data_IF_576474905429
#
_entry.id   IF_576474905429
#
_cell.length_a   1.000
_cell.length_b   1.000
_cell.length_c   1.000
_cell.angle_alpha   90.00
_cell.angle_beta   90.00
_cell.angle_gamma   90.00
#
_symmetry.space_group_name_H-M   'P 1'
#
loop_
_entity.id
_entity.type
_entity.pdbx_description
1 polymer ?
#
# COMPACT_ATOMS: atom_id res chain seq x y z
N UNK A 1 -3.05 16.42 -2.51
CA UNK A 1 -1.65 16.83 -2.11
C UNK A 1 -0.78 17.14 -3.55
N UNK A 2 0.03 18.09 -3.26
CA UNK A 2 0.43 18.34 -4.77
C UNK A 2 1.81 17.08 -4.83
N UNK A 3 2.53 17.23 -5.99
CA UNK A 3 3.24 16.32 -6.69
C UNK A 3 4.72 15.39 -5.49
N UNK A 4 4.97 17.45 -5.19
CA UNK A 4 6.04 17.46 -4.45
C UNK A 4 6.43 16.79 -2.86
N UNK A 5 5.00 16.65 -2.42
CA UNK A 5 4.66 15.78 -1.08
C UNK A 5 4.58 14.79 -1.23
N UNK A 6 3.88 14.09 -2.75
CA UNK A 6 3.69 12.59 -2.39
C UNK A 6 4.94 11.96 -2.92
N UNK A 7 6.39 13.11 -3.85
CA UNK A 7 7.46 12.48 -3.75
C UNK A 7 8.37 12.53 -2.41
N UNK A 8 8.07 12.92 -1.68
CA UNK A 8 8.49 13.41 -0.30
C UNK A 8 8.57 12.30 0.35
N UNK A 9 6.80 11.49 0.43
CA UNK A 9 6.31 10.52 1.53
C UNK A 9 6.88 9.54 0.98
N UNK A 10 6.72 9.41 -0.25
CA UNK A 10 7.68 7.83 -1.29
C UNK A 10 8.90 7.93 -0.49
N UNK A 11 9.69 8.67 -0.49
CA UNK A 11 11.31 9.40 -0.74
C UNK A 11 11.53 8.09 0.82
N UNK A 12 10.43 8.63 1.87
CA UNK A 12 10.64 8.40 2.99
C UNK A 12 10.23 7.26 3.40
N UNK A 13 9.55 6.64 3.02
CA UNK A 13 8.84 5.36 3.00
C UNK A 13 9.88 4.51 2.41
N UNK A 14 10.64 4.45 1.31
CA UNK A 14 12.16 3.82 0.57
C UNK A 14 13.04 3.47 1.75
N UNK A 15 13.32 4.49 2.29
CA UNK A 15 14.20 4.92 3.58
C UNK A 15 13.91 4.04 4.86
N UNK A 16 12.56 3.91 4.95
CA UNK A 16 12.06 3.31 6.03
C UNK A 16 11.92 1.64 5.99
N UNK A 17 11.89 1.35 5.23
CA UNK A 17 10.56 0.26 4.50
C UNK A 17 11.92 -1.00 3.93
N UNK A 18 12.97 -0.71 3.94
CA UNK A 18 13.96 -0.86 2.61
C UNK A 18 14.05 -1.01 1.42
N UNK A 19 13.21 -0.20 0.68
CA UNK A 19 12.98 -0.09 -0.62
C UNK A 19 14.30 0.67 -1.39
N UNK A 20 15.12 1.19 -0.60
CA UNK A 20 16.10 2.52 -1.11
C UNK A 20 16.74 1.86 -2.89
N UNK A 21 17.07 0.59 -2.91
CA UNK A 21 17.38 0.38 -4.22
C UNK A 21 15.95 0.88 -5.42
N UNK A 22 14.87 0.30 -5.06
CA UNK A 22 13.66 0.66 -5.19
C UNK A 22 12.86 2.02 -5.83
N UNK A 23 13.83 2.82 -4.80
CA UNK A 23 12.76 4.30 -4.08
C UNK A 23 12.58 5.08 -5.66
N UNK A 24 13.14 5.31 -6.91
CA UNK A 24 12.93 5.75 -7.70
C UNK A 24 11.51 5.39 -8.47
N UNK A 25 11.52 4.16 -8.56
CA UNK A 25 9.84 3.54 -8.87
C UNK A 25 9.35 3.66 -7.72
N UNK A 26 9.10 3.38 -6.34
CA UNK A 26 8.45 3.93 -5.58
C UNK A 26 7.90 5.38 -5.79
N UNK A 27 8.86 6.51 -5.74
CA UNK A 27 8.62 8.00 -6.48
C UNK A 27 7.50 8.04 -7.58
N UNK A 28 8.15 7.48 -8.62
CA UNK A 28 7.17 7.20 -9.82
C UNK A 28 6.22 6.89 -9.90
N UNK A 29 5.55 5.85 -9.00
CA UNK A 29 4.54 5.24 -8.59
C UNK A 29 3.40 6.32 -7.74
N UNK A 30 4.31 7.10 -6.78
CA UNK A 30 3.45 8.09 -5.87
C UNK A 30 3.07 9.67 -6.53
N UNK A 31 3.23 9.58 -7.95
CA UNK A 31 2.65 10.56 -8.75
C UNK A 31 2.28 9.93 -10.13
N UNK A 32 1.97 8.78 -10.42
CA UNK A 32 1.57 8.36 -11.45
C UNK A 32 -0.01 8.71 -11.90
N UNK A 33 -0.94 8.32 -10.48
CA UNK A 33 -2.31 8.75 -10.53
C UNK A 33 -2.55 10.39 -11.14
N UNK A 34 -1.92 11.00 -11.05
CA UNK A 34 -1.82 12.87 -11.54
C UNK A 34 -1.96 12.42 -12.99
N UNK A 35 -0.67 11.54 -13.15
CA UNK A 35 0.01 12.05 -14.67
C UNK A 35 -0.81 12.01 -15.53
N UNK A 36 -1.32 10.37 -15.22
CA UNK A 36 -2.73 10.24 -15.82
C UNK A 36 -3.87 10.43 -16.21
N UNK A 37 -4.19 11.17 -15.39
CA UNK A 37 -5.84 11.62 -15.01
C UNK A 37 -6.72 11.11 -15.39
N UNK A 38 -6.67 9.93 -14.65
CA UNK A 38 -8.00 8.69 -15.39
C UNK A 38 -8.52 8.59 -13.89
N UNK A 39 -8.01 8.24 -13.10
CA UNK A 39 -8.19 8.31 -11.34
C UNK A 39 -8.82 9.36 -10.97
N UNK A 40 -9.98 9.44 -9.95
CA UNK A 40 -10.75 10.14 -8.87
C UNK A 40 -10.02 10.26 -8.01
N UNK A 41 -9.67 11.47 -7.04
CA UNK A 41 -8.79 11.00 -5.51
C UNK A 41 -10.17 10.94 -4.77
N UNK A 42 -11.38 11.22 -4.58
CA UNK A 42 -12.14 11.23 -3.96
C UNK A 42 -12.20 9.88 -3.20
N UNK A 43 -11.86 9.74 -2.28
CA UNK A 43 -11.68 8.65 -1.69
C UNK A 43 -12.53 7.16 -1.85
N UNK A 44 -14.10 7.44 -1.98
CA UNK A 44 -14.91 6.48 -1.99
C UNK A 44 -14.86 5.45 -3.43
N UNK A 45 -14.42 6.19 -4.24
CA UNK A 45 -14.22 5.80 -5.60
C UNK A 45 -12.95 5.36 -5.82
N UNK A 46 -11.60 6.12 -5.34
CA UNK A 46 -10.35 5.52 -5.17
C UNK A 46 -10.25 4.43 -4.39
N UNK A 47 -11.04 4.28 -3.51
CA UNK A 47 -10.82 3.06 -2.54
C UNK A 47 -10.54 1.57 -3.36
N UNK A 48 -11.58 1.55 -4.16
CA UNK A 48 -11.48 0.23 -5.01
C UNK A 48 -10.35 -0.33 -5.67
N UNK A 49 -10.03 0.63 -6.44
CA UNK A 49 -8.44 1.23 -6.92
C UNK A 49 -6.92 0.93 -5.89
N UNK A 50 -7.64 1.73 -4.85
CA UNK A 50 -5.95 1.37 -3.97
C UNK A 50 -6.27 0.14 -3.55
N UNK A 51 -7.74 -0.66 -2.97
CA UNK A 51 -7.34 -2.21 -2.29
C UNK A 51 -6.85 -2.92 -3.48
N UNK A 52 -7.11 -2.97 -4.96
CA UNK A 52 -7.29 -3.72 -5.88
C UNK A 52 -5.65 -3.72 -6.11
N UNK A 53 -4.80 -2.45 -5.86
CA UNK A 53 -3.44 -2.27 -6.41
C UNK A 53 -2.49 -2.68 -5.08
N UNK A 54 -3.18 -2.54 -3.87
CA UNK A 54 -2.35 -3.32 -2.93
C UNK A 54 -2.16 -4.38 -3.19
N UNK A 55 -3.08 -5.42 -3.29
CA UNK A 55 -3.01 -6.44 -3.37
C UNK A 55 -2.47 -7.41 -4.52
N UNK A 56 -2.29 -6.54 -6.07
CA UNK A 56 -1.50 -6.40 -6.95
C UNK A 56 0.23 -6.03 -6.50
N UNK A 57 0.68 -5.61 -5.41
CA UNK A 57 1.96 -4.95 -5.23
C UNK A 57 2.20 -6.14 -4.52
N UNK A 58 1.57 -6.71 -3.19
CA UNK A 58 1.69 -7.83 -2.40
C UNK A 58 2.17 -9.11 -3.50
N UNK A 59 1.47 -9.44 -4.47
CA UNK A 59 1.68 -10.25 -5.43
C UNK A 59 2.66 -10.01 -6.07
N UNK A 60 3.19 -9.02 -6.54
CA UNK A 60 4.94 -8.71 -6.89
C UNK A 60 5.68 -8.88 -6.09
N UNK A 61 5.43 -8.50 -4.64
CA UNK A 61 6.78 -8.73 -3.66
C UNK A 61 6.49 -10.36 -3.39
N UNK A 62 5.50 -10.96 -3.76
CA UNK A 62 5.72 -12.73 -3.38
C UNK A 62 6.19 -13.36 -4.63
N UNK A 63 6.45 -12.87 -5.77
CA UNK A 63 7.10 -13.15 -6.99
C UNK A 63 8.49 -12.04 -6.82
N UNK A 64 8.95 -12.13 -6.12
CA UNK A 64 10.44 -11.09 -6.13
C UNK A 64 10.34 -10.20 -6.99
N UNK A 65 9.48 -9.92 -7.52
CA UNK A 65 9.62 -8.61 -8.47
C UNK A 65 9.23 -7.31 -7.79
N UNK A 66 10.54 -6.93 -6.74
CA UNK A 66 10.33 -5.77 -5.84
C UNK A 66 10.46 -4.40 -6.43
N UNK A 67 10.66 -4.44 -7.77
CA UNK A 67 10.86 -3.13 -8.54
C UNK A 67 9.08 -2.28 -9.02
N UNK A 68 8.22 -3.53 -9.36
CA UNK A 68 6.97 -3.84 -9.15
C UNK A 68 5.99 -3.37 -8.14
N UNK A 69 6.57 -4.19 -7.11
CA UNK A 69 5.80 -4.31 -6.05
C UNK A 69 6.29 -2.69 -5.38
N UNK A 70 7.61 -1.90 -5.18
CA UNK A 70 8.11 -0.72 -4.92
C UNK A 70 6.96 0.48 -5.65
N UNK A 71 6.78 0.59 -6.78
CA UNK A 71 5.79 1.21 -8.08
C UNK A 71 4.11 1.47 -7.63
N UNK A 72 3.74 -0.08 -7.34
CA UNK A 72 2.87 -0.58 -6.84
C UNK A 72 1.86 0.28 -5.39
N UNK A 73 3.03 -0.20 -4.21
CA UNK A 73 2.81 0.61 -3.34
C UNK A 73 2.93 2.58 -3.39
N UNK A 74 3.35 2.75 -4.28
CA UNK A 74 3.56 4.38 -4.71
C UNK A 74 2.25 4.82 -4.74
N UNK A 75 1.53 4.26 -5.95
CA UNK A 75 0.62 4.55 -6.27
C UNK A 75 -0.83 4.14 -5.37
N UNK A 76 -0.32 3.29 -4.82
CA UNK A 76 -1.71 2.78 -3.10
C UNK A 76 -1.27 4.36 -2.24
N UNK A 77 -0.18 4.57 -1.64
CA UNK A 77 0.36 5.80 -0.86
C UNK A 77 0.04 7.35 -1.66
N UNK A 78 -0.04 7.31 -2.78
CA UNK A 78 -0.41 8.55 -3.33
C UNK A 78 -2.49 8.77 -3.05
N UNK A 79 -3.42 7.85 -3.48
CA UNK A 79 -4.75 7.15 -2.89
C UNK A 79 -5.00 7.43 -1.47
N UNK A 80 -4.02 7.05 -0.50
CA UNK A 80 -4.21 7.43 0.86
C UNK A 80 -3.89 8.62 1.35
N UNK A 81 -2.93 9.23 0.80
CA UNK A 81 -2.36 10.69 0.77
C UNK A 81 -4.01 11.57 0.67
N UNK A 82 -4.30 11.38 -0.68
CA UNK A 82 -5.29 12.16 -1.23
C UNK A 82 -6.37 12.18 -0.45
N UNK A 83 -6.67 10.98 -0.56
CA UNK A 83 -8.36 10.28 0.32
C UNK A 83 -8.30 11.30 1.63
N UNK A 84 -7.13 11.11 2.75
CA UNK A 84 -6.86 12.10 3.88
C UNK A 84 -7.18 13.44 3.19
N UNK A 85 -6.32 14.10 2.93
CA UNK A 85 -7.14 15.21 2.34
C UNK A 85 -8.28 15.20 1.88
N UNK A 86 -8.74 15.03 0.89
CA UNK A 86 -10.58 15.05 0.74
C UNK A 86 -11.30 14.79 1.73
N UNK A 87 -11.11 13.83 2.61
CA UNK A 87 -12.06 13.44 3.48
C UNK A 87 -12.08 15.20 4.28
N UNK A 88 -10.87 15.74 4.93
CA UNK A 88 -10.37 17.20 5.61
C UNK A 88 -11.19 18.00 5.01
N UNK A 89 -10.84 18.21 3.59
CA UNK A 89 -11.35 19.39 2.96
C UNK A 89 -12.44 19.26 2.74
N UNK A 90 -13.24 18.21 2.35
CA UNK A 90 -14.86 17.99 1.74
C UNK A 90 -14.42 17.93 0.25
N UNK A 91 -15.70 17.93 -0.53
CA UNK A 91 -15.92 17.62 -1.78
C UNK A 91 -15.45 18.55 -3.03
N UNK A 92 -16.67 19.94 -2.12
CA UNK A 92 -17.08 21.39 -2.42
C UNK A 92 -16.19 22.71 -2.94
N UNK A 93 -14.77 22.46 -3.16
CA UNK A 93 -14.12 23.71 -3.42
C UNK A 93 -14.19 23.58 -5.24
N UNK A 94 -13.63 24.85 -5.57
CA UNK A 94 -13.05 25.10 -6.69
C UNK A 94 -12.02 24.25 -7.04
N UNK A 95 -11.79 23.94 -8.37
CA UNK A 95 -10.12 23.31 -8.45
C UNK A 95 -8.83 24.57 -7.61
N UNK A 96 -9.14 25.81 -8.02
CA UNK A 96 -7.95 26.57 -7.39
C UNK A 96 -8.22 26.60 -6.05
N UNK A 97 -9.26 26.68 -5.21
CA UNK A 97 -9.60 26.66 -3.59
C UNK A 97 -9.01 25.37 -3.31
N UNK A 98 -9.34 24.35 -4.38
CA UNK A 98 -8.94 22.70 -3.66
C UNK A 98 -6.99 22.80 -3.76
N UNK A 99 -6.39 23.55 -5.03
CA UNK A 99 -5.07 23.42 -4.99
C UNK A 99 -4.22 24.18 -3.88
N UNK A 100 -5.00 25.54 -3.60
CA UNK A 100 -4.35 26.10 -2.69
C UNK A 100 -4.38 25.64 -1.41
N UNK A 101 -5.44 24.73 -1.01
CA UNK A 101 -5.39 24.03 0.74
C UNK A 101 -4.87 23.05 0.25
N UNK A 102 -4.35 22.22 -0.65
CA UNK A 102 -3.60 21.59 -0.93
C UNK A 102 -2.19 21.50 -0.53
N UNK A 103 -1.88 22.96 -0.95
CA UNK A 103 -0.38 23.46 -1.03
C UNK A 103 -0.02 23.82 0.66
N UNK A 104 -1.11 24.61 1.36
CA UNK A 104 -1.28 25.07 2.59
C UNK A 104 -1.12 23.43 3.73
N UNK A 105 -2.07 22.55 3.34
CA UNK A 105 -1.95 21.35 4.08
C UNK A 105 -0.78 20.30 3.85
N UNK A 106 0.15 20.81 2.82
CA UNK A 106 1.40 20.00 2.30
C UNK A 106 2.65 20.67 2.87
N UNK A 107 2.31 21.91 3.48
CA UNK A 107 3.54 22.71 4.07
C UNK A 107 3.59 22.37 5.03
N UNK A 108 2.32 22.23 6.10
CA UNK A 108 1.59 21.92 7.48
C UNK A 108 2.04 20.55 7.77
N UNK A 109 1.58 19.34 6.93
CA UNK A 109 1.89 18.11 7.36
C UNK A 109 3.45 17.36 7.77
N UNK A 110 3.72 17.62 8.65
CA UNK A 110 5.04 16.57 8.52
C UNK A 110 5.57 15.84 8.15
N UNK A 111 6.80 15.22 7.88
CA UNK A 111 6.76 13.97 7.41
C UNK A 111 6.60 13.48 7.62
N UNK A 112 5.25 12.15 7.59
CA UNK A 112 5.01 11.26 8.74
C UNK A 112 5.51 10.28 9.71
N UNK A 113 5.63 10.12 10.51
CA UNK A 113 6.19 9.20 11.73
C UNK A 113 5.81 7.64 10.85
N UNK A 114 6.99 7.10 9.49
CA UNK A 114 6.67 6.28 9.28
C UNK A 114 7.84 4.89 10.35
N UNK A 115 6.74 3.64 10.73
CA UNK A 115 7.78 2.26 11.32
C UNK A 115 7.05 0.87 11.03
N UNK A 116 8.19 0.49 10.39
CA UNK A 116 7.51 -0.98 10.33
C UNK A 116 6.62 -1.51 11.80
N UNK A 117 5.90 -2.23 11.38
CA UNK A 117 4.73 -2.77 12.12
C UNK A 117 5.10 -4.08 12.56
N UNK A 118 5.41 -4.59 13.56
CA UNK A 118 5.53 -6.25 13.66
C UNK A 118 4.32 -6.98 13.23
N UNK A 119 4.39 -8.09 12.37
CA UNK A 119 3.43 -9.00 11.84
C UNK A 119 2.75 -9.61 13.13
N UNK A 120 3.65 -9.84 14.28
CA UNK A 120 3.27 -10.65 15.09
C UNK A 120 2.71 -10.05 16.11
N UNK A 121 2.48 -8.42 16.24
CA UNK A 121 1.41 -7.29 16.81
C UNK A 121 0.20 -7.60 16.39
N UNK A 122 0.15 -7.84 15.21
CA UNK A 122 -1.03 -7.38 14.60
C UNK A 122 -1.52 -8.09 13.49
N UNK A 123 -2.43 -8.18 13.30
CA UNK A 123 -3.13 -9.72 12.06
C UNK A 123 -2.28 -8.87 10.57
N UNK A 124 -1.31 -8.53 10.49
CA UNK A 124 -1.06 -8.42 9.05
C UNK A 124 -1.04 -9.01 7.64
N UNK A 125 -1.36 -10.29 7.91
CA UNK A 125 -1.02 -11.57 7.43
C UNK A 125 -2.80 -11.33 6.83
N UNK A 126 -3.52 -10.98 7.11
CA UNK A 126 -4.97 -10.39 6.31
C UNK A 126 -4.93 -9.25 5.64
N UNK A 127 -4.92 -9.41 4.15
CA UNK A 127 -4.82 -8.15 3.72
C UNK A 127 -6.46 -7.23 3.27
N UNK A 128 -7.57 -8.17 4.42
CA UNK A 128 -8.42 -7.21 4.23
C UNK A 128 -8.93 -6.29 5.57
N UNK A 129 -8.15 -7.48 6.72
CA UNK A 129 -7.83 -6.42 8.38
C UNK A 129 -7.00 -5.23 7.64
N UNK A 130 -6.28 -5.59 6.96
CA UNK A 130 -5.12 -4.33 6.94
C UNK A 130 -5.67 -3.20 5.90
N UNK A 131 -6.77 -3.33 4.63
CA UNK A 131 -7.17 -2.67 4.03
C UNK A 131 -8.50 -1.68 4.84
N UNK A 132 -8.70 -2.78 5.92
CA UNK A 132 -10.11 -1.74 6.26
C UNK A 132 -9.60 -1.04 7.51
N UNK A 133 -8.55 -1.45 8.27
CA UNK A 133 -7.60 -0.23 9.28
C UNK A 133 -7.62 0.71 8.64
N UNK A 134 -6.86 0.74 7.08
CA UNK A 134 -6.51 1.42 6.31
C UNK A 134 -7.82 2.69 5.52
N UNK A 135 -8.91 2.27 5.35
CA UNK A 135 -9.64 2.79 5.03
C UNK A 135 -10.51 3.77 6.17
N UNK A 136 -10.47 3.44 7.28
CA UNK A 136 -11.03 4.04 8.87
C UNK A 136 -9.95 5.32 8.77
N UNK A 137 -8.71 5.15 8.70
CA UNK A 137 -7.87 6.21 9.00
C UNK A 137 -8.05 7.15 7.90
N UNK A 138 -8.35 6.81 6.79
CA UNK A 138 -8.71 8.09 6.05
C UNK A 138 -9.74 8.75 5.89
N UNK A 139 -11.11 7.62 6.26
CA UNK A 139 -12.48 8.43 6.74
C UNK A 139 -12.37 9.12 7.75
N UNK A 140 -11.19 9.01 8.90
CA UNK A 140 -11.24 9.86 10.02
C UNK A 140 -10.03 11.59 9.56
N UNK A 141 -9.90 11.57 7.95
CA UNK A 141 -9.20 12.43 6.81
C UNK A 141 -7.41 13.31 7.84
N UNK A 142 -7.20 13.57 7.03
CA UNK A 142 -5.93 14.30 7.08
C UNK A 142 -4.88 14.56 8.62
N UNK A 143 -3.96 13.61 9.00
CA UNK A 143 -3.00 14.56 10.41
C UNK A 143 -2.23 13.37 9.99
N UNK A 144 -0.81 13.61 10.70
CA UNK A 144 0.63 13.09 10.34
C UNK A 144 0.33 11.64 10.77
N UNK A 145 -0.16 11.89 12.38
CA UNK A 145 -0.02 10.46 12.69
C UNK A 145 -0.57 9.29 12.10
N UNK A 146 -1.92 9.70 11.60
CA UNK A 146 -2.89 8.74 10.73
C UNK A 146 -2.46 8.47 9.70
N UNK A 147 -1.72 9.92 8.95
CA UNK A 147 -0.84 9.35 7.52
C UNK A 147 0.27 8.38 7.36
N UNK A 148 0.93 8.17 8.72
CA UNK A 148 2.24 8.06 9.23
C UNK A 148 1.82 6.23 9.10
N UNK A 149 0.62 6.04 10.23
CA UNK A 149 -0.23 4.75 10.22
C UNK A 149 -0.62 4.15 8.93
N UNK A 150 -1.25 5.11 7.92
CA UNK A 150 -2.12 4.09 7.23
C UNK A 150 -0.82 3.50 6.36
N UNK A 151 -0.13 4.65 5.94
CA UNK A 151 1.18 4.01 5.10
C UNK A 151 2.24 2.76 5.91
N UNK A 152 2.50 2.76 7.30
CA UNK A 152 2.85 1.76 8.27
C UNK A 152 2.42 0.39 7.50
N UNK A 153 1.14 0.32 7.94
CA UNK A 153 0.26 -0.56 7.76
C UNK A 153 -0.09 -1.10 6.14
N UNK A 154 0.37 -0.39 5.38
CA UNK A 154 0.58 -0.71 3.91
C UNK A 154 1.81 -1.23 3.17
N UNK A 155 2.70 -0.52 3.89
CA UNK A 155 3.96 -1.21 3.51
C UNK A 155 4.34 -2.98 4.23
N UNK A 156 4.15 -2.45 5.80
CA UNK A 156 3.77 -3.74 6.10
C UNK A 156 3.54 -4.83 6.02
N UNK A 157 1.95 -4.67 5.35
CA UNK A 157 1.18 -5.80 5.28
C UNK A 157 1.48 -6.01 3.62
N UNK A 158 2.26 -5.40 2.58
CA UNK A 158 2.78 -5.66 1.28
C UNK A 158 4.09 -6.23 1.20
N UNK A 159 4.63 -6.11 2.30
CA UNK A 159 6.31 -6.22 2.31
C UNK A 159 6.37 -7.45 3.70
N UNK A 160 5.08 -7.86 4.22
CA UNK A 160 5.43 -9.01 5.05
C UNK A 160 5.47 -10.55 4.73
N UNK A 161 6.42 -11.58 5.20
CA UNK A 161 6.15 -12.78 4.46
C UNK A 161 5.24 -13.74 5.11
N UNK A 162 4.69 -13.94 4.34
CA UNK A 162 3.55 -15.12 4.37
C UNK A 162 4.09 -15.89 5.23
N UNK A 163 3.87 -15.69 7.03
CA UNK A 163 4.11 -17.06 8.23
C UNK A 163 3.45 -18.40 7.15
N UNK A 164 3.41 -18.60 6.52
CA UNK A 164 2.86 -20.28 5.90
C UNK A 164 2.57 -20.84 7.24
N UNK A 165 1.32 -20.77 8.02
CA UNK A 165 1.52 -21.86 9.43
C UNK A 165 1.93 -23.81 8.65
N UNK A 166 2.85 -23.63 9.49
CA UNK A 166 3.40 -24.82 9.33
C UNK A 166 3.00 -26.10 8.75
N UNK A 167 1.20 -26.30 9.61
CA UNK A 167 0.48 -27.13 9.40
C UNK A 167 -0.10 -27.11 7.25
N UNK A 168 0.00 -25.64 7.39
CA UNK A 168 -0.42 -25.74 5.63
C UNK A 168 0.95 -26.34 4.71
N UNK A 169 2.10 -26.13 5.47
CA UNK A 169 3.07 -26.52 4.65
C UNK A 169 3.36 -28.00 4.63
N UNK A 170 3.01 -28.81 6.06
CA UNK A 170 2.74 -29.81 5.95
C UNK A 170 1.25 -30.59 5.34
N UNK A 171 0.06 -30.37 5.29
CA UNK A 171 -0.74 -30.47 4.23
C UNK A 171 -0.09 -30.33 3.04
N UNK A 172 0.45 -29.12 2.46
CA UNK A 172 1.00 -29.41 0.88
C UNK A 172 1.89 -30.19 0.75
N UNK A 173 2.68 -30.83 1.87
CA UNK A 173 3.77 -31.61 1.10
C UNK A 173 2.61 -33.05 1.20
N UNK A 174 1.89 -33.45 1.84
CA UNK A 174 1.40 -34.72 1.92
C UNK A 174 0.45 -34.80 0.73
N UNK A 175 -0.31 -33.73 0.54
CA UNK A 175 -0.79 -33.72 -1.02
C UNK A 175 0.41 -34.01 -1.80
N UNK A 176 1.13 -33.50 -2.37
CA UNK A 176 1.96 -33.39 -3.10
C UNK A 176 2.50 -34.91 -3.58
N UNK A 177 2.74 -35.28 -2.50
CA UNK A 177 3.33 -36.90 -1.94
C UNK A 177 1.96 -37.78 -2.36
N UNK A 178 0.78 -37.66 -2.39
CA UNK A 178 -0.07 -38.60 -2.73
C UNK A 178 -0.01 -38.15 -4.09
N UNK A 179 -0.21 -37.11 -4.93
CA UNK A 179 -0.63 -36.82 -6.03
C UNK A 179 0.95 -37.77 -6.75
N UNK A 180 1.82 -37.59 -6.20
CA UNK A 180 3.39 -38.79 -6.83
C UNK A 180 2.75 -39.86 -6.64
N UNK A 181 1.76 -40.49 -5.94
CA UNK A 181 2.30 -42.16 -5.23
C UNK A 181 1.32 -42.95 -6.63
N UNK A 182 0.20 -42.49 -7.17
CA UNK A 182 -0.60 -43.21 -8.13
C UNK A 182 -0.17 -43.50 -9.32
N UNK A 183 1.10 -42.29 -9.98
CA UNK A 183 1.83 -42.11 -11.50
C UNK A 183 2.64 -43.17 -11.51
N UNK A 184 3.51 -43.86 -10.47
CA UNK A 184 4.68 -44.71 -10.04
C UNK A 184 4.00 -46.22 -10.55
N UNK A 185 2.74 -46.35 -10.12
CA UNK A 185 2.14 -47.84 -10.65
C UNK A 185 1.57 -48.04 -11.74
N UNK A 186 1.65 -46.80 -12.78
CA UNK A 186 0.97 -47.06 -14.08
C UNK A 186 2.18 -47.40 -15.09
N UNK A 187 3.20 -46.93 -14.59
CA UNK A 187 4.46 -47.32 -15.25
C UNK A 187 5.32 -47.99 -15.30
N UNK A 188 5.17 -49.42 -14.09
CA UNK A 188 6.18 -50.58 -14.01
C UNK A 188 5.25 -51.74 -14.00
#
# INVERSE_FOLDING_TARGET
MIWRDHKRIAARMADVFDLRQFKDDLVKGSVEPDEKRTLTHVWPKAKRTARATMYRARKAYLKGNLKRCARLIGVVSHHIADGMVHETIGTFHSSKEHSQIENELGDLVEIPNLAPIDPAEEELTDGEFIFSEIDTLVREGLDGERLGRALSLLCSGVLSSPTVPQDLIETHRLFAEKIKSPLIRILG
#
